data_IF_050415402425
#
_entry.id   IF_050415402425
#
_cell.length_a   1.000
_cell.length_b   1.000
_cell.length_c   1.000
_cell.angle_alpha   90.00
_cell.angle_beta   90.00
_cell.angle_gamma   90.00
#
_symmetry.space_group_name_H-M   'P 1'
#
loop_
_entity.id
_entity.type
_entity.pdbx_description
1 polymer ?
#
# COMPACT_ATOMS: atom_id res chain seq x y z
N UNK A 1 18.87 -4.60 -9.77
CA UNK A 1 18.22 -6.18 -9.71
C UNK A 1 18.92 -6.96 -8.53
N UNK A 2 18.28 -6.66 -7.21
CA UNK A 2 18.34 -7.19 -5.95
C UNK A 2 17.98 -8.68 -5.39
N UNK A 3 18.63 -9.59 -4.43
CA UNK A 3 18.29 -10.69 -4.32
C UNK A 3 17.04 -10.93 -3.07
N UNK A 4 16.73 -9.90 -2.60
CA UNK A 4 16.03 -9.77 -1.11
C UNK A 4 15.15 -8.57 -0.88
N UNK A 5 14.11 -8.62 -0.25
CA UNK A 5 13.00 -7.28 -0.42
C UNK A 5 14.31 -6.72 1.08
N UNK A 6 14.97 -7.04 1.01
CA UNK A 6 15.46 -6.29 2.63
C UNK A 6 16.42 -5.21 1.97
N UNK A 7 17.66 -6.10 0.83
CA UNK A 7 18.56 -4.92 -0.03
C UNK A 7 17.86 -4.20 -1.05
N UNK A 8 16.75 -4.46 -1.31
CA UNK A 8 15.69 -3.39 -2.24
C UNK A 8 15.14 -2.49 -1.49
N UNK A 9 14.58 -2.63 -0.18
CA UNK A 9 14.46 -1.48 1.09
C UNK A 9 15.33 -0.59 1.26
N UNK A 10 16.65 -0.85 1.41
CA UNK A 10 18.12 -0.68 1.61
C UNK A 10 18.49 0.32 0.58
N UNK A 11 18.32 -0.09 -0.50
CA UNK A 11 18.33 1.02 -1.88
C UNK A 11 17.51 2.12 -2.35
N UNK A 12 16.06 1.71 -2.05
CA UNK A 12 15.07 2.68 -1.88
C UNK A 12 15.19 3.73 -1.09
N UNK A 13 15.53 3.37 0.17
CA UNK A 13 15.91 4.39 1.01
C UNK A 13 17.12 4.86 0.49
N UNK A 14 18.46 4.67 0.46
CA UNK A 14 19.39 5.38 0.00
C UNK A 14 19.55 6.13 -1.63
N UNK A 15 18.71 5.63 -2.38
CA UNK A 15 18.14 6.88 -3.28
C UNK A 15 17.17 7.86 -2.57
N UNK A 16 16.29 7.35 -1.96
CA UNK A 16 15.19 8.67 -1.43
C UNK A 16 16.05 9.18 -0.55
N UNK A 17 16.94 9.26 0.08
CA UNK A 17 17.60 10.29 0.78
C UNK A 17 18.83 11.18 0.46
N UNK A 18 19.42 10.22 -0.76
CA UNK A 18 20.67 10.87 -1.45
C UNK A 18 20.63 11.73 -2.39
N UNK A 19 19.48 10.97 -3.32
CA UNK A 19 19.23 11.86 -4.20
C UNK A 19 18.13 12.33 -5.01
N UNK A 20 17.37 11.84 -4.18
CA UNK A 20 15.84 12.58 -4.21
C UNK A 20 15.49 13.54 -3.22
N UNK A 21 16.66 13.36 -2.06
CA UNK A 21 16.23 14.44 -0.83
C UNK A 21 14.86 14.09 -0.07
N UNK A 22 14.11 13.14 -0.34
CA UNK A 22 12.56 12.89 0.46
C UNK A 22 13.37 12.23 2.20
N UNK A 23 13.51 12.88 2.72
CA UNK A 23 13.47 12.21 4.33
C UNK A 23 12.35 11.57 4.64
N UNK A 24 10.98 11.81 4.57
CA UNK A 24 9.98 11.54 5.07
C UNK A 24 9.89 9.85 4.40
N UNK A 25 8.60 8.88 5.02
CA UNK A 25 8.57 8.18 4.85
C UNK A 25 7.63 7.94 3.52
N UNK A 26 6.73 8.66 3.08
CA UNK A 26 5.86 8.70 2.23
C UNK A 26 6.07 10.23 1.62
N UNK A 27 6.18 10.53 0.37
CA UNK A 27 6.22 11.25 -0.60
C UNK A 27 5.07 11.84 -1.57
N UNK A 28 4.76 12.63 -2.03
CA UNK A 28 3.99 12.99 -3.25
C UNK A 28 4.57 12.68 -4.39
N UNK A 29 5.02 12.08 -5.85
CA UNK A 29 5.03 11.06 -6.80
C UNK A 29 5.70 9.77 -6.35
N UNK A 30 5.47 9.38 -4.73
CA UNK A 30 6.41 7.90 -4.72
C UNK A 30 5.38 6.89 -5.26
N UNK A 31 6.27 6.21 -6.40
CA UNK A 31 6.18 5.03 -6.95
C UNK A 31 5.55 3.68 -5.61
N UNK A 32 4.28 3.20 -5.56
CA UNK A 32 4.41 1.86 -4.22
C UNK A 32 4.10 0.78 -5.34
N UNK A 33 4.28 -0.39 -5.40
CA UNK A 33 4.36 -1.43 -5.72
C UNK A 33 3.44 -2.37 -4.82
N UNK A 34 1.86 -2.34 -4.77
CA UNK A 34 1.01 -3.19 -4.03
C UNK A 34 1.47 -4.76 -3.91
N UNK A 35 1.47 -5.03 -2.52
CA UNK A 35 1.55 -6.16 -2.00
C UNK A 35 0.69 -7.62 -1.84
N UNK A 36 -0.63 -6.94 -1.93
CA UNK A 36 -1.47 -7.72 -1.99
C UNK A 36 -3.33 -6.77 -2.66
N UNK A 37 -3.66 -8.16 -3.40
CA UNK A 37 -4.90 -7.84 -3.71
C UNK A 37 -5.58 -7.16 -2.64
N UNK A 38 -6.40 -6.37 -3.41
CA UNK A 38 -7.09 -5.33 -2.56
C UNK A 38 -8.79 -5.23 -3.77
N UNK A 39 -9.50 -5.60 -3.51
CA UNK A 39 -11.00 -5.27 -3.88
C UNK A 39 -11.93 -4.39 -3.48
N UNK A 40 -11.44 -3.50 -2.35
CA UNK A 40 -12.23 -2.25 -2.14
C UNK A 40 -12.01 -0.66 -2.60
N UNK A 41 -10.74 -0.41 -3.01
CA UNK A 41 -10.89 0.54 -2.98
C UNK A 41 -11.52 1.05 -4.61
N UNK A 42 -11.54 0.18 -5.51
CA UNK A 42 -11.73 0.57 -6.99
C UNK A 42 -13.21 -0.55 -7.63
N UNK A 43 -14.43 0.61 -7.92
CA UNK A 43 -15.33 -0.20 -8.62
C UNK A 43 -15.36 -1.40 -9.22
N UNK A 44 -16.34 -1.86 -8.94
CA UNK A 44 -16.38 -3.54 -10.15
C UNK A 44 -17.02 -2.68 -11.91
N UNK A 45 -16.92 -1.41 -11.63
CA UNK A 45 -17.12 -1.21 -13.31
C UNK A 45 -15.50 0.02 -13.61
N UNK A 46 -14.72 -0.03 -12.98
CA UNK A 46 -13.09 0.35 -13.38
C UNK A 46 -12.56 -0.79 -14.35
N UNK A 47 -11.65 0.18 -14.81
CA UNK A 47 -11.28 -1.18 -16.04
C UNK A 47 -10.21 -2.43 -15.62
N UNK A 48 -9.79 -2.14 -13.93
CA UNK A 48 -8.95 -3.56 -13.28
C UNK A 48 -9.77 -4.31 -12.93
N UNK A 49 -11.06 -3.76 -12.40
CA UNK A 49 -11.96 -4.11 -11.08
C UNK A 49 -11.43 -4.53 -10.39
N UNK A 50 -10.24 -4.85 -9.37
CA UNK A 50 -9.50 -4.49 -8.89
C UNK A 50 -7.76 -4.16 -8.58
N UNK A 51 -7.21 -3.50 -7.50
CA UNK A 51 -5.70 -4.14 -7.37
C UNK A 51 -5.17 -4.86 -6.87
N UNK A 52 -4.58 -5.20 -7.90
CA UNK A 52 -3.70 -6.88 -7.80
C UNK A 52 -2.80 -6.63 -7.10
N UNK A 53 -2.12 -7.72 -6.68
CA UNK A 53 -0.62 -7.80 -5.79
C UNK A 53 0.67 -7.37 -7.42
N UNK A 54 1.11 -6.76 -7.39
CA UNK A 54 2.38 -5.92 -8.44
C UNK A 54 1.89 -4.81 -8.84
N UNK A 55 0.80 -4.68 -8.92
CA UNK A 55 0.32 -3.83 -9.49
C UNK A 55 0.96 -1.78 -8.90
N UNK A 56 1.72 -0.90 -9.58
CA UNK A 56 1.99 0.26 -9.09
C UNK A 56 1.27 1.32 -9.12
N UNK A 57 0.92 1.95 -7.76
CA UNK A 57 0.69 3.45 -7.69
C UNK A 57 1.49 4.29 -7.97
N UNK A 58 1.04 5.42 -7.92
CA UNK A 58 1.32 6.52 -7.83
C UNK A 58 0.68 7.47 -7.21
N UNK A 59 1.62 7.95 -5.71
CA UNK A 59 0.74 9.35 -4.91
C UNK A 59 0.85 10.62 -5.30
N UNK A 60 -0.46 11.46 -5.75
CA UNK A 60 -0.75 12.14 -6.37
C UNK A 60 -0.77 13.61 -4.96
N UNK A 61 -0.82 13.23 -3.84
CA UNK A 61 -1.44 13.90 -2.80
C UNK A 61 -1.78 13.19 -1.55
N UNK A 62 -0.78 13.90 -0.41
CA UNK A 62 -1.30 13.15 0.67
C UNK A 62 -2.02 14.02 1.10
N UNK A 63 -3.61 13.08 2.34
CA UNK A 63 -4.23 14.19 2.44
C UNK A 63 -4.13 14.19 4.00
N UNK A 64 -3.51 13.02 5.00
CA UNK A 64 -3.08 12.70 6.34
C UNK A 64 -2.71 11.91 6.46
N UNK A 65 -2.12 11.98 8.04
CA UNK A 65 -0.83 10.38 8.42
C UNK A 65 -2.11 10.52 9.63
N UNK A 66 -2.38 8.97 10.00
CA UNK A 66 -3.05 8.39 11.39
C UNK A 66 -2.53 7.26 11.60
N UNK A 67 -2.17 7.59 13.12
CA UNK A 67 -2.22 6.74 14.21
C UNK A 67 -3.28 6.32 14.31
N UNK A 68 -3.59 4.89 13.72
CA UNK A 68 -5.20 3.97 14.89
C UNK A 68 -4.49 2.63 14.46
N UNK A 69 -5.41 1.64 15.95
CA UNK A 69 -4.97 0.52 15.41
C UNK A 69 -3.40 -0.21 16.18
N UNK A 70 -2.81 0.94 16.86
CA UNK A 70 -1.36 1.01 17.08
C UNK A 70 -0.24 0.75 15.68
N UNK A 71 -0.77 1.43 14.95
CA UNK A 71 -0.88 1.23 13.25
C UNK A 71 -0.68 2.96 12.91
N UNK A 72 0.20 2.89 12.00
CA UNK A 72 0.58 4.10 11.02
C UNK A 72 0.03 4.00 9.50
N UNK A 73 -1.15 4.61 9.38
CA UNK A 73 -1.63 4.94 8.12
C UNK A 73 -1.64 6.51 7.26
N UNK A 74 -1.64 6.37 6.09
CA UNK A 74 -1.71 7.40 5.26
C UNK A 74 -2.74 7.73 4.30
N UNK A 75 -3.69 8.32 4.48
CA UNK A 75 -5.01 8.57 3.14
C UNK A 75 -4.29 9.71 2.27
N UNK A 76 -4.24 8.79 1.09
CA UNK A 76 -3.39 9.58 -0.05
C UNK A 76 -4.76 9.49 -0.93
N UNK A 77 -4.69 10.33 -2.06
CA UNK A 77 -5.12 10.16 -3.73
C UNK A 77 -3.82 9.86 -4.47
N UNK A 78 -4.31 8.67 -5.48
CA UNK A 78 -3.04 7.86 -5.81
C UNK A 78 -3.76 7.61 -7.44
N UNK A 79 -3.02 7.27 -8.33
CA UNK A 79 -3.18 6.86 -9.29
C UNK A 79 -2.37 5.68 -9.75
N UNK A 80 -3.35 4.57 -10.29
CA UNK A 80 -2.65 3.41 -11.05
C UNK A 80 -1.83 3.76 -12.25
N UNK A 81 -0.65 3.21 -12.24
CA UNK A 81 0.25 3.68 -13.41
C UNK A 81 0.33 2.39 -14.51
N UNK A 82 -0.20 1.28 -14.21
CA UNK A 82 -0.25 0.44 -15.64
C UNK A 82 -1.33 0.67 -16.37
N UNK A 83 -2.51 1.41 -15.62
CA UNK A 83 -4.40 1.69 -16.01
C UNK A 83 -4.03 3.24 -16.52
N UNK A 84 -3.59 4.18 -17.41
CA UNK A 84 -3.37 5.21 -17.80
C UNK A 84 -5.00 6.03 -17.89
N UNK A 85 -5.70 5.64 -18.13
CA UNK A 85 -7.28 5.68 -18.47
C UNK A 85 -8.14 5.67 -17.24
N UNK A 86 -7.66 4.61 -16.11
CA UNK A 86 -8.17 4.57 -14.80
C UNK A 86 -8.04 5.95 -14.26
N UNK A 87 -9.57 6.83 -13.44
CA UNK A 87 -9.30 7.41 -12.72
C UNK A 87 -8.54 8.04 -11.78
N UNK A 88 -7.89 8.22 -11.17
CA UNK A 88 -7.76 8.90 -9.53
C UNK A 88 -8.29 8.65 -8.39
N UNK A 89 -8.01 7.80 -7.27
CA UNK A 89 -8.71 7.69 -6.17
C UNK A 89 -7.99 7.44 -5.41
N UNK A 90 -9.06 7.87 -4.10
CA UNK A 90 -8.75 8.27 -2.74
C UNK A 90 -8.58 6.60 -2.08
N UNK A 91 -7.78 6.19 -1.44
CA UNK A 91 -7.34 5.31 -0.65
C UNK A 91 -6.76 4.98 0.62
N UNK A 92 -7.05 4.43 1.48
CA UNK A 92 -5.53 4.16 2.61
C UNK A 92 -4.25 3.28 2.84
N UNK A 93 -3.26 3.77 2.94
CA UNK A 93 -2.10 2.66 2.58
C UNK A 93 -1.45 2.76 4.14
N UNK A 94 -1.15 1.26 4.44
CA UNK A 94 -0.55 1.13 5.61
C UNK A 94 0.92 1.03 5.61
N UNK A 95 1.42 1.95 6.61
CA UNK A 95 2.87 2.61 5.91
C UNK A 95 3.95 1.47 7.20
N UNK A 96 3.42 0.59 7.73
CA UNK A 96 4.36 -0.68 8.51
C UNK A 96 4.81 -1.62 7.50
N UNK A 97 4.20 -1.83 6.41
CA UNK A 97 4.61 -2.29 5.12
C UNK A 97 5.55 -1.63 4.19
N UNK A 98 5.55 -0.49 4.37
CA UNK A 98 6.50 0.16 3.49
C UNK A 98 8.45 -0.32 3.97
N UNK A 99 8.33 -0.45 4.68
CA UNK A 99 9.15 -0.81 5.54
C UNK A 99 9.74 -2.25 5.91
N UNK A 100 8.69 -3.48 5.64
CA UNK A 100 8.56 -4.21 5.94
C UNK A 100 9.98 -5.42 5.28
N UNK A 101 10.25 -6.45 5.62
CA UNK A 101 10.98 -7.21 4.89
C UNK A 101 10.15 -8.57 4.27
N UNK A 102 8.97 -8.74 5.15
CA UNK A 102 8.01 -9.58 4.57
C UNK A 102 6.90 -8.71 3.50
N UNK A 103 6.49 -9.18 2.69
CA UNK A 103 5.74 -8.61 1.83
C UNK A 103 4.43 -8.08 2.32
N UNK A 104 3.87 -8.81 3.72
CA UNK A 104 2.70 -8.33 4.19
C UNK A 104 2.30 -8.08 5.56
N UNK A 105 1.76 -7.84 6.37
CA UNK A 105 1.74 -7.92 7.77
C UNK A 105 1.48 -9.23 7.87
N UNK A 106 2.42 -9.67 8.97
CA UNK A 106 2.48 -10.78 9.85
C UNK A 106 1.00 -11.22 10.37
N UNK A 107 1.18 -12.80 10.33
CA UNK A 107 -0.40 -13.35 11.03
C UNK A 107 -1.15 -12.63 12.36
N UNK A 108 -0.08 -12.39 13.20
CA UNK A 108 -0.22 -12.03 14.66
C UNK A 108 -0.43 -10.37 14.15
N UNK A 109 -0.02 -9.68 14.00
CA UNK A 109 -0.33 -8.22 13.47
C UNK A 109 -1.80 -8.38 12.36
N UNK A 110 -1.94 -8.93 11.60
CA UNK A 110 -3.16 -8.93 11.26
C UNK A 110 -4.38 -9.31 11.91
N UNK A 111 -3.99 -10.36 12.63
CA UNK A 111 -5.10 -10.67 13.61
C UNK A 111 -5.49 -9.63 14.83
N UNK A 112 -4.48 -8.94 15.06
CA UNK A 112 -4.71 -7.72 16.02
C UNK A 112 -5.71 -6.33 15.88
N UNK A 113 -5.31 -6.48 14.06
CA UNK A 113 -5.67 -5.23 12.89
C UNK A 113 -7.10 -5.51 13.55
N UNK A 114 -7.67 -6.71 12.83
CA UNK A 114 -8.72 -7.28 13.08
C UNK A 114 -9.51 -6.84 14.56
N UNK A 115 -8.92 -7.51 15.50
CA UNK A 115 -9.69 -7.39 16.78
C UNK A 115 -9.80 -5.69 17.11
N UNK A 116 -9.13 -4.56 16.79
CA UNK A 116 -8.75 -3.95 17.27
C UNK A 116 -10.13 -3.05 16.33
N UNK A 117 -10.23 -3.16 15.11
CA UNK A 117 -11.42 -2.76 14.14
C UNK A 117 -13.06 -3.42 14.46
N UNK A 118 -12.63 -4.57 14.85
CA UNK A 118 -14.07 -5.35 15.84
C UNK A 118 -14.75 -4.52 16.94
N UNK A 119 -13.99 -4.29 17.36
CA UNK A 119 -14.08 -3.44 19.18
C UNK A 119 -14.66 -2.23 18.67
N UNK A 120 -14.32 -1.53 17.65
CA UNK A 120 -14.69 -0.04 17.34
C UNK A 120 -16.38 -0.44 16.44
N UNK A 121 -17.11 -1.52 16.41
CA UNK A 121 -18.01 -2.10 16.38
C UNK A 121 -18.71 -2.94 16.95
N UNK A 122 -18.34 -2.96 18.01
CA UNK A 122 -19.04 -3.68 19.17
C UNK A 122 -20.36 -3.66 19.17
N UNK A 123 -20.83 -1.99 19.50
CA UNK A 123 -22.12 -1.86 19.75
C UNK A 123 -22.61 -2.07 18.34
N UNK A 124 -22.61 -2.67 17.89
CA UNK A 124 -23.52 -3.54 16.35
C UNK A 124 -24.10 -4.63 17.28
N UNK A 125 -25.43 -5.23 17.28
CA UNK A 125 -25.94 -5.98 18.16
C UNK A 125 -25.98 -7.29 17.12
N UNK A 126 -26.15 -7.04 15.49
CA UNK A 126 -26.22 -7.92 14.55
C UNK A 126 -24.80 -8.59 14.14
N UNK A 127 -24.80 -9.74 14.11
CA UNK A 127 -23.28 -10.26 13.83
C UNK A 127 -23.21 -9.97 12.61
N UNK A 128 -23.84 -10.23 11.20
CA UNK A 128 -23.68 -9.82 10.57
C UNK A 128 -23.63 -8.54 10.13
N UNK A 129 -24.54 -7.33 10.49
CA UNK A 129 -24.08 -6.19 10.11
C UNK A 129 -22.91 -5.52 10.55
N UNK A 130 -22.10 -6.55 11.61
CA UNK A 130 -21.07 -6.25 12.60
C UNK A 130 -19.65 -6.87 11.08
N UNK A 131 -19.85 -7.64 10.70
CA UNK A 131 -19.20 -8.52 10.29
C UNK A 131 -18.61 -7.68 8.95
N UNK A 132 -20.18 -7.22 8.36
CA UNK A 132 -20.11 -6.13 6.97
C UNK A 132 -19.00 -5.09 7.67
N UNK A 133 -19.62 -4.91 8.51
CA UNK A 133 -18.89 -3.19 8.52
C UNK A 133 -17.28 -3.18 8.81
N UNK A 134 -16.89 -4.09 9.25
CA UNK A 134 -15.67 -4.40 9.38
C UNK A 134 -15.04 -4.81 7.98
N UNK A 135 -15.51 -5.41 7.63
CA UNK A 135 -15.08 -5.76 5.71
C UNK A 135 -14.93 -4.68 4.88
N UNK A 136 -16.02 -3.50 5.11
CA UNK A 136 -15.82 -2.20 4.84
C UNK A 136 -15.34 -1.07 4.93
N UNK A 137 -14.60 -1.60 6.25
CA UNK A 137 -13.95 -0.54 7.31
C UNK A 137 -12.29 0.03 6.33
N UNK A 138 -12.43 1.42 5.96
CA UNK A 138 -11.30 1.80 4.99
C UNK A 138 -9.81 1.65 5.99
N UNK A 139 -9.66 1.46 7.14
CA UNK A 139 -8.66 1.11 7.55
C UNK A 139 -8.18 -0.55 7.37
N UNK A 140 -9.27 -1.13 7.72
CA UNK A 140 -9.48 -2.89 7.78
C UNK A 140 -9.08 -3.15 6.03
N UNK A 141 -9.32 -2.78 5.13
CA UNK A 141 -8.73 -2.54 3.83
C UNK A 141 -7.97 -1.93 3.65
N UNK A 142 -6.68 -1.17 4.37
CA UNK A 142 -5.67 -0.37 3.99
C UNK A 142 -4.85 -1.44 2.93
N UNK A 143 -4.22 -0.41 1.79
CA UNK A 143 -3.03 -0.86 0.82
C UNK A 143 -1.75 -1.39 1.57
N UNK A 144 -1.61 -3.00 1.66
CA UNK A 144 -0.58 -3.04 1.97
C UNK A 144 0.95 -2.83 0.60
N UNK A 145 1.82 -2.01 0.87
CA UNK A 145 2.86 -1.84 -0.46
C UNK A 145 4.00 -1.54 0.50
N UNK A 146 4.84 -2.04 -1.05
CA UNK A 146 6.56 -1.71 -0.75
C UNK A 146 6.74 -0.03 -1.86
N UNK A 147 7.81 1.11 -1.42
CA UNK A 147 8.80 1.76 -2.19
C UNK A 147 8.94 0.60 -3.47
N UNK A 148 8.23 0.89 -4.49
CA UNK A 148 8.66 0.14 -5.78
C UNK A 148 9.23 0.73 -6.76
N UNK A 149 10.99 1.45 -6.20
CA UNK A 149 12.06 1.52 -6.92
C UNK A 149 12.44 0.63 -7.46
N UNK A 150 12.77 -0.26 -6.82
CA UNK A 150 13.58 -1.55 -6.80
C UNK A 150 12.59 -2.92 -6.80
N UNK A 151 12.73 -3.73 -7.22
CA UNK A 151 12.30 -4.96 -6.57
C UNK A 151 12.75 -6.24 -6.77
N UNK A 152 12.48 -6.70 -5.99
CA UNK A 152 12.76 -8.34 -6.12
C UNK A 152 12.69 -9.38 -7.42
N UNK A 153 13.57 -9.91 -8.59
CA UNK A 153 13.64 -10.82 -8.97
C UNK A 153 13.35 -11.91 -8.95
N UNK A 154 12.99 -12.71 -8.11
CA UNK A 154 12.49 -13.50 -7.19
C UNK A 154 11.01 -14.15 -7.58
N UNK A 155 10.66 -12.81 -7.38
CA UNK A 155 8.74 -13.07 -7.81
C UNK A 155 8.66 -12.83 -9.64
N UNK A 156 8.35 -13.25 -10.08
CA UNK A 156 8.07 -13.26 -11.43
C UNK A 156 7.34 -12.44 -12.01
N UNK A 157 7.28 -11.39 -11.45
CA UNK A 157 6.25 -10.42 -11.43
C UNK A 157 7.40 -8.99 -11.26
N UNK A 158 6.86 -8.20 -11.98
CA UNK A 158 7.62 -6.65 -12.48
C UNK A 158 9.45 -6.87 -12.23
N UNK A 159 9.77 -6.94 -13.37
CA UNK A 159 10.86 -5.75 -14.17
C UNK A 159 10.38 -4.52 -14.03
N UNK A 160 10.71 -3.61 -12.76
CA UNK A 160 10.37 -1.85 -13.07
C UNK A 160 11.69 -2.10 -13.53
N UNK A 161 11.35 -1.31 -14.77
CA UNK A 161 12.71 -1.16 -15.73
C UNK A 161 13.65 -0.21 -15.03
N UNK A 162 14.74 -0.50 -15.37
CA UNK A 162 16.19 0.79 -14.72
C UNK A 162 15.75 1.99 -14.86
N UNK A 163 15.75 2.08 -16.45
CA UNK A 163 15.06 3.37 -16.91
C UNK A 163 14.04 4.07 -16.34
N UNK A 164 13.35 3.89 -15.23
CA UNK A 164 12.67 4.61 -14.50
C UNK A 164 13.10 5.21 -13.34
N UNK A 165 14.55 4.73 -12.94
CA UNK A 165 15.21 5.32 -11.65
C UNK A 165 16.40 6.37 -12.31
N UNK A 166 16.54 6.87 -13.55
CA UNK A 166 16.96 7.75 -13.91
C UNK A 166 16.20 8.83 -14.33
N UNK A 167 15.10 8.76 -14.24
CA UNK A 167 14.28 9.97 -15.13
C UNK A 167 13.28 10.70 -14.05
N UNK A 168 13.59 10.70 -12.35
CA UNK A 168 13.31 11.52 -11.77
C UNK A 168 14.14 11.71 -10.77
#
# INVERSE_FOLDING_TARGET
IVRSNKRANLYNKSIRERILFLESDLAVGDQLMVVKNNYFWLGADSQPGFIANGDVIRINRINKYVERYDMKFAEVHAKMVDYPNQPSFDTVLLLETLNSETANLGFEQSQLLYRKVAQDYSNEKSKYKRFIKIKTDPYFNAIGNSLGTITNTYDNTNIINLDVMVLY
#
